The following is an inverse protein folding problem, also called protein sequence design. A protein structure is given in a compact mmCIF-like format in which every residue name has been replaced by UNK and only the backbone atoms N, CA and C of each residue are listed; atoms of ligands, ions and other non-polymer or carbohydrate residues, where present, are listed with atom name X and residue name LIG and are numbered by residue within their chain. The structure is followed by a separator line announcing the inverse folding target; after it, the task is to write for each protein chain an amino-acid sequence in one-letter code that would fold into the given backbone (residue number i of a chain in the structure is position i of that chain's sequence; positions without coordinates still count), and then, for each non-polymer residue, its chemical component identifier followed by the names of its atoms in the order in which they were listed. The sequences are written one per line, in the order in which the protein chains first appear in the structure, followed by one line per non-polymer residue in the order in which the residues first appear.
data_IF_561681336697
#
_entry.id   IF_561681336697
#
_cell.length_a   1.000
_cell.length_b   1.000
_cell.length_c   1.000
_cell.angle_alpha   90.00
_cell.angle_beta   90.00
_cell.angle_gamma   90.00
#
_symmetry.space_group_name_H-M   'P 1'
#
loop_
_entity.id
_entity.type
_entity.pdbx_description
1 polymer ?
#
# COMPACT_ATOMS: atom_id res chain seq x y z
N UNK A 1 4.63 -18.27 18.93
CA UNK A 1 3.38 -17.84 17.74
C UNK A 1 2.54 -18.40 17.58
N UNK A 2 2.20 -19.83 17.39
CA UNK A 2 1.04 -20.56 16.73
C UNK A 2 -0.47 -20.51 17.76
N UNK A 3 0.40 -20.66 18.95
CA UNK A 3 -0.59 -20.73 20.01
C UNK A 3 -1.45 -19.40 20.61
N UNK A 4 -0.60 -18.31 20.36
CA UNK A 4 -0.71 -17.02 20.51
C UNK A 4 -1.87 -16.54 19.40
N UNK A 5 -1.79 -17.02 18.10
CA UNK A 5 -2.43 -16.63 16.92
C UNK A 5 -3.86 -17.51 17.01
N UNK A 6 -4.01 -18.35 17.47
CA UNK A 6 -5.06 -19.89 17.68
C UNK A 6 -5.66 -18.77 18.57
N UNK A 7 -5.51 -17.60 19.49
CA UNK A 7 -6.41 -17.67 20.64
C UNK A 7 -7.01 -15.95 20.11
N UNK A 8 -5.59 -15.38 19.48
CA UNK A 8 -6.05 -13.83 19.62
C UNK A 8 -6.43 -13.48 17.76
N UNK A 9 -6.32 -14.44 16.92
CA UNK A 9 -5.67 -14.20 15.61
C UNK A 9 -6.90 -14.20 14.77
N UNK A 10 -8.33 -14.09 15.22
CA UNK A 10 -9.51 -13.39 14.60
C UNK A 10 -9.68 -11.81 14.76
N UNK A 11 -8.69 -11.45 16.05
CA UNK A 11 -8.46 -9.54 15.73
C UNK A 11 -6.87 -9.42 15.68
N UNK A 12 -6.14 -9.86 16.56
CA UNK A 12 -5.02 -9.78 17.06
C UNK A 12 -3.68 -10.63 16.39
N UNK A 13 -3.08 -10.40 14.86
CA UNK A 13 -2.31 -11.94 15.02
C UNK A 13 -1.11 -11.25 14.77
N UNK A 14 0.05 -12.17 15.05
CA UNK A 14 1.30 -12.20 15.04
C UNK A 14 1.83 -12.65 13.89
N UNK A 15 2.88 -11.81 12.65
CA UNK A 15 3.42 -12.29 11.91
C UNK A 15 4.56 -12.79 11.61
N UNK A 16 5.43 -12.64 10.60
CA UNK A 16 6.66 -12.99 10.33
C UNK A 16 7.46 -11.29 11.02
N UNK A 17 8.48 -11.40 11.40
CA UNK A 17 9.09 -10.17 12.10
C UNK A 17 9.76 -9.30 11.15
N UNK A 18 9.23 -8.21 11.02
CA UNK A 18 10.13 -6.80 10.48
C UNK A 18 10.56 -5.98 11.19
N UNK A 19 12.20 -5.90 11.81
CA UNK A 19 12.69 -4.52 13.03
C UNK A 19 13.76 -3.86 11.99
N UNK A 20 13.45 -3.11 12.54
CA UNK A 20 14.20 -1.94 12.35
C UNK A 20 15.02 -1.44 13.86
N UNK A 21 16.32 -1.48 13.48
CA UNK A 21 17.07 -0.01 14.59
C UNK A 21 16.55 0.89 15.41
N UNK A 22 16.31 1.33 16.48
CA UNK A 22 16.46 2.93 16.51
C UNK A 22 18.31 3.72 16.33
N UNK A 23 17.84 3.77 15.11
CA UNK A 23 19.53 4.63 14.94
C UNK A 23 20.91 3.36 14.89
N UNK A 24 21.79 3.90 14.23
CA UNK A 24 23.22 3.07 14.80
C UNK A 24 23.70 3.09 16.35
N UNK A 25 23.17 1.73 16.25
CA UNK A 25 24.35 1.56 17.68
C UNK A 25 23.13 1.00 19.16
N UNK A 26 22.02 1.31 18.51
CA UNK A 26 21.09 1.45 19.81
C UNK A 26 20.64 -0.21 20.20
N UNK A 27 20.13 -0.25 21.13
CA UNK A 27 20.10 -1.40 21.63
C UNK A 27 18.27 -1.70 21.27
N UNK A 28 17.40 -0.60 20.91
CA UNK A 28 16.24 -0.36 20.73
C UNK A 28 15.65 -0.43 19.36
N UNK A 29 14.73 -1.66 19.36
CA UNK A 29 13.99 -2.08 17.99
C UNK A 29 12.66 -1.40 17.79
N UNK A 30 12.20 -0.94 16.35
CA UNK A 30 11.15 -0.88 16.29
C UNK A 30 10.79 -1.92 16.02
N UNK A 31 9.76 -2.84 15.80
CA UNK A 31 9.12 -4.18 15.40
C UNK A 31 7.80 -4.03 14.79
N UNK A 32 7.48 -4.40 13.25
CA UNK A 32 6.65 -4.24 13.06
C UNK A 32 5.76 -6.14 12.38
N UNK A 33 5.79 -6.54 13.97
CA UNK A 33 5.11 -7.92 14.10
C UNK A 33 3.40 -7.89 14.66
N UNK A 34 2.55 -7.62 14.48
CA UNK A 34 1.59 -7.18 15.54
C UNK A 34 0.19 -6.73 13.88
N UNK A 35 -0.46 -7.98 13.50
CA UNK A 35 -1.56 -7.77 12.60
C UNK A 35 -2.90 -6.63 13.30
N UNK A 36 -3.42 -6.27 13.03
CA UNK A 36 -5.32 -5.60 13.79
C UNK A 36 -6.09 -6.10 12.28
N UNK A 37 -7.00 -6.81 12.82
CA UNK A 37 -7.89 -6.85 11.74
C UNK A 37 -9.06 -6.33 11.96
N UNK A 38 -10.37 -6.23 11.14
CA UNK A 38 -11.66 -4.96 11.26
C UNK A 38 -10.96 -3.59 11.74
N UNK A 39 -10.34 -3.20 11.24
CA UNK A 39 -10.09 -1.32 11.12
C UNK A 39 -10.50 -0.86 10.18
N UNK A 40 -11.19 0.07 9.84
CA UNK A 40 -11.45 0.89 8.49
C UNK A 40 -10.33 1.81 8.72
N UNK A 41 -9.53 2.12 7.95
CA UNK A 41 -8.48 3.28 7.36
C UNK A 41 -8.95 4.12 7.15
N UNK A 42 -10.04 4.59 6.93
CA UNK A 42 -10.78 5.72 6.11
C UNK A 42 -12.11 6.74 7.46
N UNK A 43 -11.84 5.82 8.55
CA UNK A 43 -12.82 6.31 9.79
C UNK A 43 -11.50 6.85 10.53
N UNK A 44 -11.77 7.87 11.00
CA UNK A 44 -11.03 8.44 12.02
C UNK A 44 -12.04 9.53 13.14
N UNK A 45 -11.70 9.21 14.41
CA UNK A 45 -12.54 9.86 15.83
C UNK A 45 -12.36 11.28 15.18
N UNK A 46 -11.69 12.33 14.72
CA UNK A 46 -11.90 13.38 14.36
C UNK A 46 -13.07 13.91 13.67
N UNK A 47 -13.44 12.87 12.67
CA UNK A 47 -14.63 13.04 11.64
C UNK A 47 -15.76 12.16 11.89
N UNK A 48 -16.11 12.03 13.82
CA UNK A 48 -17.05 11.31 14.14
C UNK A 48 -17.87 12.76 14.34
N UNK A 49 -19.10 11.98 14.02
CA UNK A 49 -20.30 12.99 14.23
C UNK A 49 -20.56 13.73 12.88
N UNK A 50 -19.56 13.76 12.00
CA UNK A 50 -19.21 15.03 10.95
C UNK A 50 -20.03 14.47 9.50
N UNK A 51 -20.29 15.02 8.26
CA UNK A 51 -20.88 14.61 7.22
C UNK A 51 -19.68 13.77 6.36
N UNK A 52 -18.53 13.92 7.47
CA UNK A 52 -17.21 13.08 6.68
C UNK A 52 -16.54 11.47 7.12
N UNK A 53 -17.43 11.32 8.30
CA UNK A 53 -17.52 10.40 8.93
C UNK A 53 -17.41 8.92 7.64
N UNK A 54 -17.16 7.98 7.67
CA UNK A 54 -17.76 6.84 6.85
C UNK A 54 -19.07 5.63 7.15
N UNK A 55 -19.82 5.06 6.64
CA UNK A 55 -20.07 4.17 6.96
C UNK A 55 -19.22 3.25 7.47
N UNK A 56 -19.17 2.71 8.47
CA UNK A 56 -18.28 1.30 9.25
C UNK A 56 -19.24 0.40 9.19
N UNK A 57 -18.44 -0.85 8.60
CA UNK A 57 -19.20 -2.31 9.51
C UNK A 57 -19.11 -2.23 10.91
N UNK A 58 -20.43 -2.86 11.45
CA UNK A 58 -20.41 -2.83 12.72
C UNK A 58 -19.32 -3.71 13.49
N UNK A 59 -18.78 -4.77 12.82
CA UNK A 59 -17.44 -5.78 13.39
C UNK A 59 -15.84 -4.89 13.65
N UNK A 60 -16.30 -3.47 12.93
CA UNK A 60 -15.28 -3.04 12.80
C UNK A 60 -14.84 -1.38 13.45
N UNK A 61 -13.40 -1.42 14.05
CA UNK A 61 -13.25 -0.23 14.90
C UNK A 61 -12.81 1.06 14.02
N UNK A 62 -12.48 2.03 14.22
CA UNK A 62 -11.92 3.54 13.51
C UNK A 62 -10.69 3.44 13.53
N UNK A 63 -9.66 4.00 13.11
CA UNK A 63 -8.13 4.10 13.14
C UNK A 63 -7.48 4.14 14.61
N UNK A 64 -8.39 5.42 15.48
CA UNK A 64 -7.74 5.52 16.57
C UNK A 64 -8.27 4.61 17.79
N UNK A 65 -9.20 4.27 17.38
CA UNK A 65 -10.40 3.07 18.75
C UNK A 65 -8.85 2.09 18.44
N UNK A 66 -8.82 1.17 17.36
CA UNK A 66 -8.06 0.30 17.03
C UNK A 66 -6.27 0.43 17.96
N UNK A 67 -6.18 1.88 17.72
CA UNK A 67 -4.95 1.76 18.07
C UNK A 67 -4.96 1.78 20.09
N UNK A 68 -5.80 2.75 20.34
CA UNK A 68 -6.10 2.24 21.57
C UNK A 68 -6.00 0.93 22.42
N UNK A 69 -7.03 0.06 21.50
CA UNK A 69 -7.28 -1.05 22.06
C UNK A 69 -6.26 -1.69 21.76
N UNK A 70 -5.60 -1.21 20.66
CA UNK A 70 -4.10 -2.39 20.70
C UNK A 70 -2.80 -2.18 21.60
N UNK A 71 -3.08 -0.85 22.11
CA UNK A 71 -2.04 -0.36 22.85
C UNK A 71 -2.29 -1.09 24.22
N UNK A 72 -3.17 -0.89 24.25
CA UNK A 72 -4.01 -1.99 25.98
C UNK A 72 -3.76 -3.69 26.03
N UNK A 73 -3.98 -4.14 24.40
CA UNK A 73 -4.15 -5.70 24.55
C UNK A 73 -2.43 -5.85 23.95
N UNK A 74 -1.79 -4.92 23.84
CA UNK A 74 -0.07 -5.77 24.39
C UNK A 74 0.33 -5.31 25.38
N UNK A 75 -0.12 -4.49 26.47
CA UNK A 75 0.15 -4.31 27.69
C UNK A 75 -0.89 -5.38 28.74
N UNK A 76 -1.74 -5.63 28.36
CA UNK A 76 -2.55 -6.72 28.72
C UNK A 76 -1.78 -7.98 28.61
N UNK A 77 -1.24 -8.24 27.88
CA UNK A 77 -0.84 -9.37 27.17
C UNK A 77 0.60 -9.60 26.68
N UNK A 78 1.33 -8.67 27.56
CA UNK A 78 3.05 -8.49 27.50
C UNK A 78 4.15 -9.61 27.77
N UNK A 79 3.84 -10.14 29.15
CA UNK A 79 4.52 -11.54 29.51
C UNK A 79 3.88 -12.38 28.07
N UNK A 80 2.84 -12.72 27.76
CA UNK A 80 2.77 -13.94 26.99
C UNK A 80 3.78 -13.47 25.49
N UNK A 81 3.42 -11.90 24.89
CA UNK A 81 3.80 -11.49 23.91
C UNK A 81 5.20 -11.91 23.61
N UNK A 82 6.24 -12.00 25.24
CA UNK A 82 7.32 -11.86 25.73
C UNK A 82 7.80 -13.22 25.75
N UNK A 83 7.00 -13.98 25.80
CA UNK A 83 7.39 -15.65 25.99
C UNK A 83 7.58 -16.06 24.30
N UNK A 84 6.27 -15.18 23.20
CA UNK A 84 6.54 -15.42 21.79
C UNK A 84 8.14 -14.98 21.42
N UNK A 85 8.53 -13.65 21.31
CA UNK A 85 9.09 -12.87 20.91
C UNK A 85 10.95 -13.55 21.51
N UNK A 86 10.84 -14.40 22.65
CA UNK A 86 12.27 -14.81 22.89
C UNK A 86 12.48 -15.85 22.79
N UNK A 87 11.53 -16.62 21.80
CA UNK A 87 11.45 -18.07 20.60
C UNK A 87 12.39 -17.59 19.43
N UNK A 88 12.03 -16.35 19.11
CA UNK A 88 13.04 -16.02 17.54
C UNK A 88 14.73 -15.90 18.20
N UNK A 89 15.29 -15.98 16.92
CA UNK A 89 16.82 -15.61 17.30
C UNK A 89 17.09 -14.69 17.08
N UNK A 90 17.80 -14.70 18.11
CA UNK A 90 18.40 -12.91 18.21
C UNK A 90 17.33 -11.83 19.43
N UNK A 91 16.40 -12.56 19.82
CA UNK A 91 15.30 -11.81 20.46
C UNK A 91 15.28 -12.53 22.06
N UNK A 92 15.94 -13.72 22.42
CA UNK A 92 16.16 -14.42 23.72
C UNK A 92 16.39 -13.34 24.68
N UNK A 93 17.02 -12.23 24.83
CA UNK A 93 16.98 -11.19 26.27
C UNK A 93 15.65 -10.16 25.65
N UNK A 94 14.88 -9.87 24.35
CA UNK A 94 14.41 -9.00 24.15
C UNK A 94 13.41 -8.60 25.73
N UNK A 95 12.93 -7.34 25.37
CA UNK A 95 12.20 -6.63 26.68
C UNK A 95 11.65 -5.79 26.03
N UNK A 96 10.30 -5.16 26.75
CA UNK A 96 9.65 -3.95 25.85
C UNK A 96 10.42 -2.79 26.16
N UNK A 97 10.42 -1.39 25.30
CA UNK A 97 10.28 -0.11 25.41
C UNK A 97 9.29 0.30 26.00
N UNK A 98 9.46 0.99 27.53
CA UNK A 98 8.17 1.38 28.43
C UNK A 98 8.30 3.26 28.37
N UNK A 99 7.71 4.05 28.10
CA UNK A 99 7.23 5.28 28.13
C UNK A 99 6.01 5.49 29.46
N UNK A 100 6.27 6.99 30.11
CA UNK A 100 5.28 7.34 30.60
C UNK A 100 4.23 8.52 30.12
N UNK A 101 3.29 8.43 30.17
CA UNK A 101 2.08 9.63 29.72
C UNK A 101 2.48 10.55 30.40
N UNK A 102 1.58 11.52 30.11
CA UNK A 102 1.38 12.71 30.87
C UNK A 102 1.12 12.35 32.10
N UNK A 103 0.33 11.83 32.58
CA UNK A 103 -0.36 11.69 33.61
C UNK A 103 0.79 10.30 34.52
N UNK A 104 2.04 9.80 34.19
CA UNK A 104 3.18 9.55 34.50
C UNK A 104 2.92 7.96 34.59
N UNK A 105 2.00 7.39 33.97
CA UNK A 105 1.10 5.87 33.71
C UNK A 105 2.61 5.31 32.60
N UNK A 106 2.68 4.32 32.97
CA UNK A 106 3.79 3.34 32.21
C UNK A 106 3.16 2.91 31.07
N UNK A 107 3.31 2.88 29.50
CA UNK A 107 2.97 2.20 28.94
C UNK A 107 4.21 1.52 27.88
N UNK A 108 3.54 0.49 27.42
CA UNK A 108 4.61 -0.29 25.83
C UNK A 108 4.74 1.29 25.18
N UNK A 109 5.76 0.76 24.58
CA UNK A 109 6.66 2.57 23.59
C UNK A 109 5.89 1.81 22.36
N UNK A 110 5.09 2.40 21.38
CA UNK A 110 4.54 2.56 19.74
C UNK A 110 4.53 3.64 19.13
N UNK A 111 4.23 3.48 18.09
CA UNK A 111 3.88 4.66 16.95
C UNK A 111 2.99 5.30 17.34
N UNK A 112 3.34 6.98 17.23
CA UNK A 112 2.00 7.90 17.78
C UNK A 112 1.05 7.71 17.27
N UNK A 113 0.72 7.30 15.84
CA UNK A 113 -0.20 6.36 14.39
C UNK A 113 -0.52 5.20 14.40
N UNK A 114 -1.34 4.39 14.29
CA UNK A 114 -1.76 3.65 13.56
C UNK A 114 -1.14 3.29 12.09
N UNK A 115 -0.24 2.54 12.20
CA UNK A 115 0.63 2.48 10.53
C UNK A 115 -0.68 1.27 9.61
N UNK A 116 -1.25 2.12 8.40
CA UNK A 116 -2.35 1.12 7.94
C UNK A 116 -1.13 1.40 6.48
N UNK A 117 -1.43 0.44 6.42
CA UNK A 117 -0.95 -0.24 4.92
C UNK A 117 -1.55 0.03 3.93
N UNK A 118 -2.83 -0.27 3.46
CA UNK A 118 -3.63 -0.38 2.19
C UNK A 118 -5.27 0.03 2.59
N UNK A 119 -5.31 0.85 2.64
CA UNK A 119 -6.69 1.69 2.57
C UNK A 119 -7.69 2.22 1.63
N UNK A 120 -6.88 3.35 1.29
CA UNK A 120 -7.64 4.52 0.72
C UNK A 120 -7.04 4.69 -0.01
N UNK A 121 -7.82 4.75 -1.52
CA UNK A 121 -6.80 4.65 -2.95
C UNK A 121 -8.23 5.22 -3.68
N UNK A 122 -7.78 6.06 -4.67
CA UNK A 122 -8.18 7.10 -5.58
C UNK A 122 -8.99 6.16 -6.52
N UNK A 123 -10.84 5.92 -6.46
CA UNK A 123 -11.08 5.56 -7.55
C UNK A 123 -11.50 6.66 -9.14
N UNK A 124 -11.59 5.97 -9.91
CA UNK A 124 -12.41 7.30 -10.88
C UNK A 124 -13.42 7.31 -11.06
N UNK A 125 -14.32 6.42 -10.38
CA UNK A 125 -15.58 6.77 -10.18
C UNK A 125 -15.83 6.13 -8.73
N UNK A 126 -16.41 7.12 -7.75
CA UNK A 126 -16.71 6.73 -6.34
C UNK A 126 -17.71 5.90 -6.06
N UNK A 127 -18.83 6.35 -7.23
CA UNK A 127 -20.17 5.18 -7.19
C UNK A 127 -19.97 3.98 -7.35
N UNK A 128 -18.77 3.43 -8.37
CA UNK A 128 -18.87 2.33 -8.46
C UNK A 128 -17.90 1.66 -7.82
N UNK A 129 -17.43 2.19 -6.80
CA UNK A 129 -16.73 1.71 -5.63
C UNK A 129 -17.46 -0.08 -5.47
N UNK A 130 -16.81 -0.84 -5.49
CA UNK A 130 -17.38 -2.31 -5.07
C UNK A 130 -16.83 -3.66 -5.56
N UNK A 131 -16.87 -4.90 -5.10
CA UNK A 131 -16.25 -6.15 -5.37
C UNK A 131 -16.23 -6.25 -7.43
N UNK A 132 -15.04 -6.54 -7.37
CA UNK A 132 -14.71 -7.14 -8.93
C UNK A 132 -14.41 -5.59 -10.20
N UNK A 133 -14.18 -4.69 -9.35
CA UNK A 133 -13.75 -3.24 -9.45
C UNK A 133 -12.85 -3.05 -9.75
N UNK A 134 -11.66 -4.18 -9.82
CA UNK A 134 -10.40 -3.51 -9.48
C UNK A 134 -9.20 -3.08 -10.65
N UNK A 135 -10.08 -4.00 -11.54
CA UNK A 135 -9.26 -4.00 -13.01
C UNK A 135 -10.06 -2.97 -14.08
N UNK A 136 -11.12 -1.93 -13.26
CA UNK A 136 -12.14 -1.45 -14.47
C UNK A 136 -12.27 0.12 -13.44
N UNK A 137 -11.56 0.48 -12.58
CA UNK A 137 -12.59 1.44 -11.47
C UNK A 137 -11.24 2.28 -11.13
N UNK A 138 -9.78 1.82 -11.28
CA UNK A 138 -8.53 2.48 -11.26
C UNK A 138 -7.91 2.70 -12.54
N UNK A 139 -6.75 3.44 -12.37
CA UNK A 139 -5.97 3.94 -13.25
C UNK A 139 -4.86 3.08 -13.35
N UNK A 140 -4.32 2.48 -11.83
CA UNK A 140 -3.74 1.43 -12.23
C UNK A 140 -4.38 0.31 -11.40
N UNK A 141 -4.30 -0.87 -12.92
CA UNK A 141 -5.26 -1.87 -12.34
C UNK A 141 -3.99 -3.05 -11.67
N UNK A 142 -4.62 -4.22 -10.88
CA UNK A 142 -4.03 -5.24 -11.20
C UNK A 142 -3.21 -6.20 -12.45
N UNK A 143 -3.98 -5.93 -13.48
CA UNK A 143 -3.81 -6.27 -14.45
C UNK A 143 -2.85 -5.61 -15.16
N UNK A 144 -2.99 -3.89 -15.07
CA UNK A 144 -1.52 -3.19 -15.41
C UNK A 144 -0.22 -3.71 -14.83
N UNK A 145 -0.79 -4.02 -13.42
CA UNK A 145 0.77 -3.89 -12.85
C UNK A 145 1.41 -5.50 -12.96
N UNK A 146 0.58 -6.36 -12.55
CA UNK A 146 0.85 -7.80 -12.96
C UNK A 146 1.26 -8.55 -13.82
N UNK A 147 0.63 -7.85 -14.75
CA UNK A 147 0.89 -8.46 -16.03
C UNK A 147 1.48 -7.53 -17.53
N UNK A 148 2.33 -7.14 -16.85
CA UNK A 148 3.08 -5.29 -17.38
C UNK A 148 3.94 -6.33 -18.59
N UNK A 149 4.47 -7.66 -18.51
CA UNK A 149 5.02 -8.12 -19.49
C UNK A 149 4.00 -8.92 -21.05
N UNK A 150 2.89 -8.62 -20.47
CA UNK A 150 1.87 -8.96 -21.68
C UNK A 150 1.70 -8.14 -22.68
N UNK A 151 1.66 -9.05 -24.12
CA UNK A 151 1.42 -8.24 -25.06
C UNK A 151 0.67 -6.84 -25.11
N UNK A 152 -0.43 -7.24 -24.66
CA UNK A 152 -1.46 -5.85 -24.64
C UNK A 152 -1.06 -5.11 -23.56
N UNK A 153 -0.32 -4.67 -22.79
CA UNK A 153 0.84 -3.72 -22.01
C UNK A 153 1.73 -3.72 -22.21
N UNK A 154 2.85 -4.36 -22.54
CA UNK A 154 4.12 -4.42 -23.28
C UNK A 154 3.88 -3.41 -24.71
N UNK A 155 3.05 -3.93 -25.25
CA UNK A 155 2.97 -2.88 -26.72
C UNK A 155 1.91 -1.82 -26.85
N UNK A 156 1.34 -1.13 -25.64
CA UNK A 156 0.21 -0.22 -25.02
C UNK A 156 1.15 0.78 -25.49
N UNK A 157 0.25 1.87 -26.85
CA UNK A 157 0.91 3.00 -27.25
C UNK A 157 1.15 3.70 -26.37
N UNK A 158 0.14 3.87 -25.34
CA UNK A 158 0.15 4.74 -24.11
C UNK A 158 1.44 4.98 -23.29
N UNK A 159 2.27 3.66 -23.13
CA UNK A 159 3.30 3.87 -22.82
C UNK A 159 4.44 4.91 -22.75
N UNK A 160 4.26 5.36 -23.84
CA UNK A 160 4.95 6.33 -24.06
C UNK A 160 4.35 7.56 -23.64
N UNK A 161 3.45 7.43 -23.22
CA UNK A 161 2.71 8.77 -22.31
C UNK A 161 3.03 8.62 -20.77
N UNK A 162 3.52 7.52 -20.35
CA UNK A 162 4.05 7.09 -18.65
C UNK A 162 4.57 7.87 -18.05
N UNK A 163 4.25 8.83 -16.44
CA UNK A 163 5.05 9.09 -15.74
C UNK A 163 5.89 8.91 -15.33
N UNK A 164 6.26 7.48 -15.31
CA UNK A 164 7.33 6.37 -15.11
C UNK A 164 7.47 4.86 -15.03
N UNK A 165 8.66 4.26 -14.09
CA UNK A 165 8.30 3.21 -13.72
C UNK A 165 7.74 2.71 -12.68
N UNK A 166 6.82 1.71 -12.60
CA UNK A 166 6.90 0.78 -11.39
C UNK A 166 7.48 -0.35 -11.01
N UNK A 167 8.36 -1.06 -10.76
CA UNK A 167 8.63 -2.13 -10.31
C UNK A 167 9.06 -2.60 -8.45
N UNK A 168 8.38 -3.47 -8.21
CA UNK A 168 8.37 -4.18 -6.34
C UNK A 168 7.61 -5.49 -6.55
N UNK A 169 8.55 -6.46 -5.84
CA UNK A 169 7.55 -7.63 -5.94
C UNK A 169 5.99 -7.32 -5.34
N UNK A 170 4.77 -8.78 -5.96
CA UNK A 170 3.80 -8.46 -5.75
C UNK A 170 3.84 -9.05 -3.60
N UNK A 171 3.47 -7.96 -3.11
CA UNK A 171 3.37 -7.82 -1.46
C UNK A 171 2.35 -7.65 -1.07
N UNK A 172 1.55 -8.57 -1.46
CA UNK A 172 -0.23 -8.35 -0.50
C UNK A 172 -0.47 -9.31 1.03
N UNK A 173 -0.90 -7.89 1.27
CA UNK A 173 -1.07 -8.65 2.92
C UNK A 173 -2.28 -9.57 3.04
N UNK A 174 -2.57 -10.39 3.41
CA UNK A 174 -3.61 -11.20 4.26
C UNK A 174 -4.63 -10.44 4.71
N UNK A 175 -6.07 -10.40 4.73
CA UNK A 175 -6.72 -9.99 5.06
C UNK A 175 -7.36 -10.17 6.45
N UNK A 176 -7.70 -11.63 6.71
CA UNK A 176 -8.10 -12.29 7.66
C UNK A 176 -7.14 -13.59 8.04
N UNK A 177 -7.07 -14.21 9.56
CA UNK A 177 -6.21 -14.86 10.03
C UNK A 177 -5.96 -15.85 8.62
N UNK A 178 -7.70 -17.09 8.28
CA UNK A 178 -8.07 -18.01 7.13
C UNK A 178 -6.78 -17.88 5.99
N UNK A 179 -6.60 -16.66 5.93
CA UNK A 179 -5.35 -16.20 4.79
C UNK A 179 -4.10 -16.55 4.80
N UNK A 180 -3.76 -16.57 6.18
CA UNK A 180 -2.46 -17.00 6.84
C UNK A 180 -2.35 -18.71 7.14
N UNK A 181 -3.78 -19.82 6.88
CA UNK A 181 -3.60 -20.50 6.88
C UNK A 181 -3.46 -21.58 6.06
N UNK A 182 -1.92 -22.74 5.65
CA UNK A 182 -2.02 -23.45 4.87
C UNK A 182 -3.22 -24.45 4.51
N UNK A 183 -3.57 -24.36 3.33
CA UNK A 183 -5.15 -25.04 3.14
C UNK A 183 -5.11 -26.85 2.80
N UNK A 184 -3.62 -27.22 2.96
CA UNK A 184 -3.42 -28.94 3.23
C UNK A 184 -3.07 -28.57 4.32
N UNK A 185 -2.41 -28.17 5.38
CA UNK A 185 -2.37 -28.42 7.11
C UNK A 185 -2.88 -27.00 8.10
N UNK A 186 -3.61 -27.47 8.61
CA UNK A 186 -4.66 -26.01 9.52
C UNK A 186 -3.76 -25.63 10.41
N UNK A 187 -2.66 -26.01 11.12
CA UNK A 187 -1.44 -26.07 12.07
C UNK A 187 -0.56 -25.18 11.30
N UNK A 188 -0.07 -25.07 10.27
CA UNK A 188 0.67 -24.28 8.90
C UNK A 188 0.36 -23.16 8.97
N UNK A 189 1.18 -21.85 9.24
CA UNK A 189 0.72 -20.34 8.58
C UNK A 189 2.24 -20.46 7.45
N UNK A 190 0.78 -19.86 6.27
CA UNK A 190 1.64 -19.51 5.06
C UNK A 190 2.20 -17.81 4.91
N UNK A 191 3.10 -17.35 4.68
CA UNK A 191 3.46 -16.19 4.14
C UNK A 191 4.01 -15.48 2.63
N UNK A 192 4.18 -14.80 2.48
CA UNK A 192 4.98 -14.18 0.98
C UNK A 192 3.90 -14.71 -0.34
N UNK A 193 4.54 -14.95 -1.39
CA UNK A 193 3.60 -15.80 -2.59
C UNK A 193 3.00 -16.63 -2.46
N UNK A 194 3.33 -17.51 -1.34
CA UNK A 194 2.32 -18.66 -0.63
C UNK A 194 0.77 -18.34 -0.42
N UNK A 195 0.98 -17.61 0.83
CA UNK A 195 -0.68 -16.44 1.28
C UNK A 195 -1.22 -15.69 0.01
N UNK A 196 0.02 -15.30 -1.15
CA UNK A 196 -0.74 -14.14 -2.57
C UNK A 196 -1.76 -15.12 -3.08
N UNK A 197 -0.84 -16.26 -3.53
CA UNK A 197 -1.88 -17.55 -4.36
C UNK A 197 -3.39 -18.18 -3.35
N UNK A 198 -2.80 -18.06 -2.25
CA UNK A 198 -4.47 -18.52 -1.71
C UNK A 198 -5.27 -17.45 -1.51
N UNK A 199 -5.23 -16.09 -1.78
CA UNK A 199 -5.70 -15.54 -1.93
C UNK A 199 -6.75 -14.76 -2.71
N UNK A 200 -5.07 -15.18 -4.27
CA UNK A 200 -5.49 -14.68 -5.44
C UNK A 200 -5.63 -15.72 -6.36
N UNK A 201 -6.22 -16.81 -6.18
CA UNK A 201 -6.58 -18.06 -7.15
C UNK A 201 -7.19 -17.68 -8.59
N UNK A 202 -7.55 -16.59 -8.30
CA UNK A 202 -7.83 -16.16 -9.76
C UNK A 202 -6.63 -15.58 -10.97
N UNK A 203 -5.57 -15.34 -9.91
CA UNK A 203 -4.28 -14.88 -10.82
C UNK A 203 -3.22 -15.99 -11.35
N UNK A 204 -3.79 -17.58 -10.88
CA UNK A 204 -3.23 -18.38 -10.92
C UNK A 204 -2.73 -18.38 -13.08
N UNK A 205 -2.07 -17.61 -13.91
CA UNK A 205 -1.86 -18.08 -15.06
C UNK A 205 -0.26 -18.55 -14.93
N UNK A 206 -0.48 -19.60 -15.76
CA UNK A 206 0.97 -20.10 -15.97
C UNK A 206 2.41 -19.39 -16.81
N UNK A 207 1.65 -18.54 -17.41
CA UNK A 207 2.78 -17.72 -18.23
C UNK A 207 3.50 -16.34 -17.08
N UNK A 208 2.39 -15.80 -16.10
CA UNK A 208 2.61 -15.10 -15.30
C UNK A 208 2.08 -15.31 -13.85
N UNK A 209 3.05 -16.61 -13.50
CA UNK A 209 2.71 -16.84 -11.84
C UNK A 209 2.75 -15.43 -11.16
N UNK A 210 1.86 -15.68 -10.13
CA UNK A 210 1.81 -15.16 -8.74
C UNK A 210 2.81 -16.11 -7.90
N UNK A 211 4.36 -15.36 -8.10
CA UNK A 211 5.50 -16.04 -7.32
C UNK A 211 6.29 -15.57 -6.69
N UNK A 212 7.86 -15.73 -6.52
CA UNK A 212 8.50 -14.63 -5.65
C UNK A 212 9.44 -13.71 -6.66
N UNK A 213 9.06 -13.69 -7.91
CA UNK A 213 10.16 -13.48 -9.01
C UNK A 213 8.61 -12.22 -9.98
N UNK A 214 7.21 -12.51 -9.10
CA UNK A 214 5.75 -11.58 -9.36
C UNK A 214 6.40 -10.52 -9.22
N UNK A 215 6.22 -9.04 -10.15
CA UNK A 215 6.18 -8.92 -11.62
C UNK A 215 7.21 -9.46 -11.65
N UNK A 216 6.72 -9.75 -13.23
CA UNK A 216 7.99 -10.06 -14.28
C UNK A 216 8.88 -9.00 -15.24
N UNK A 217 7.94 -7.95 -14.93
CA UNK A 217 8.93 -6.47 -15.66
C UNK A 217 7.91 -5.42 -14.77
N UNK A 218 8.52 -4.11 -15.33
CA UNK A 218 8.32 -2.78 -14.95
C UNK A 218 6.58 -2.54 -15.46
N UNK A 219 6.03 -2.14 -14.91
CA UNK A 219 4.86 -1.34 -15.62
C UNK A 219 5.03 0.18 -15.50
N UNK A 220 4.26 0.84 -16.47
CA UNK A 220 4.36 1.83 -16.86
C UNK A 220 3.08 2.83 -16.38
N UNK A 221 3.25 3.66 -15.25
CA UNK A 221 2.39 4.28 -15.26
C UNK A 221 1.56 5.20 -15.48
N UNK A 222 0.34 5.69 -15.92
CA UNK A 222 -0.15 6.29 -16.23
C UNK A 222 -0.10 7.61 -15.77
N UNK A 223 -0.58 8.90 -16.36
CA UNK A 223 -0.79 10.35 -15.58
C UNK A 223 -2.26 10.43 -15.26
N UNK A 224 -2.90 9.42 -15.48
CA UNK A 224 -4.37 9.46 -14.82
C UNK A 224 -4.11 9.17 -13.70
N UNK A 225 -2.93 8.47 -13.36
CA UNK A 225 -2.78 7.85 -11.50
C UNK A 225 -3.16 8.85 -10.81
N UNK A 226 -2.48 9.95 -10.87
CA UNK A 226 -2.35 11.34 -10.23
C UNK A 226 -3.67 11.93 -9.69
N UNK A 227 -4.79 11.93 -10.96
CA UNK A 227 -5.68 12.63 -11.23
C UNK A 227 -6.96 12.64 -10.83
N UNK A 228 -8.06 13.57 -10.69
CA UNK A 228 -9.19 13.06 -10.03
C UNK A 228 -10.58 14.14 -10.80
N UNK A 229 -11.66 13.04 -11.52
CA UNK A 229 -12.46 14.04 -11.90
C UNK A 229 -13.65 14.78 -11.36
N UNK A 230 -13.47 14.94 -9.89
CA UNK A 230 -14.32 14.92 -8.54
C UNK A 230 -13.49 16.38 -7.77
N UNK A 231 -12.52 16.77 -8.03
CA UNK A 231 -11.53 18.15 -8.17
C UNK A 231 -10.10 18.43 -8.84
N UNK A 232 -10.88 19.01 -10.30
CA UNK A 232 -9.70 19.18 -11.41
C UNK A 232 -8.43 20.23 -10.95
N UNK A 233 -8.13 20.52 -10.08
CA UNK A 233 -7.20 21.02 -9.66
C UNK A 233 -5.95 20.40 -8.45
N UNK A 234 -6.45 18.94 -8.25
CA UNK A 234 -6.12 18.49 -7.38
C UNK A 234 -4.98 17.75 -8.05
N UNK A 235 -3.81 17.28 -7.34
CA UNK A 235 -2.37 15.94 -6.98
C UNK A 235 -2.77 15.27 -6.66
N UNK A 236 -2.88 14.06 -6.53
CA UNK A 236 -2.86 12.89 -5.87
C UNK A 236 -1.55 11.84 -6.18
N UNK A 237 -0.38 12.17 -5.49
CA UNK A 237 0.72 11.44 -5.74
C UNK A 237 0.28 10.39 -4.27
N UNK A 238 1.12 9.37 -4.49
CA UNK A 238 1.74 8.57 -3.51
C UNK A 238 0.33 7.63 -2.57
N UNK A 239 0.41 7.70 -1.57
CA UNK A 239 -0.01 6.34 -1.10
C UNK A 239 -2.05 6.41 -0.88
N UNK A 240 -2.27 7.57 -1.86
CA UNK A 240 -3.63 7.66 -2.11
C UNK A 240 -3.86 7.25 -3.80
N UNK A 241 -2.38 7.29 -4.43
CA UNK A 241 -3.14 7.25 -5.80
C UNK A 241 -4.09 6.67 -6.01
N UNK A 242 -4.56 6.93 -7.60
CA UNK A 242 -5.40 5.93 -8.13
C UNK A 242 -5.27 4.71 -8.99
N UNK A 243 -5.01 3.51 -7.64
CA UNK A 243 -4.40 1.90 -7.80
C UNK A 243 -5.47 1.41 -7.41
N UNK A 244 -5.77 0.06 -8.06
CA UNK A 244 -6.28 -0.86 -7.41
C UNK A 244 -5.48 -1.70 -6.03
N UNK A 245 -6.17 -2.16 -5.27
CA UNK A 245 -5.70 -3.12 -4.02
C UNK A 245 -4.32 -3.73 -4.36
N UNK A 246 -4.53 -4.59 -5.04
CA UNK A 246 -3.32 -5.36 -5.92
C UNK A 246 -2.37 -4.60 -6.43
N UNK A 247 -2.14 -3.34 -7.37
CA UNK A 247 -1.64 -3.05 -8.04
C UNK A 247 -0.94 -2.14 -6.83
N UNK A 248 -1.56 -1.71 -6.06
CA UNK A 248 -0.76 -0.91 -4.49
C UNK A 248 0.33 -2.03 -3.85
N UNK A 249 -0.12 -3.07 -4.09
CA UNK A 249 1.04 -4.31 -3.48
C UNK A 249 2.32 -4.09 -3.78
N UNK A 250 2.58 -3.67 -5.38
CA UNK A 250 3.80 -3.41 -6.28
C UNK A 250 4.17 -2.18 -6.39
N UNK A 251 3.40 -0.98 -5.77
CA UNK A 251 3.44 0.18 -6.28
C UNK A 251 4.19 0.88 -4.50
N UNK A 252 3.93 0.47 -3.75
CA UNK A 252 3.85 1.02 -1.88
C UNK A 252 5.33 0.78 -1.66
N UNK A 253 6.53 1.29 -2.60
CA UNK A 253 7.71 1.34 -1.78
C UNK A 253 8.36 2.81 -2.50
N UNK A 254 9.13 3.35 -1.49
CA UNK A 254 9.50 4.66 -1.78
C UNK A 254 10.24 4.73 -3.17
N UNK A 255 10.94 4.01 -3.73
CA UNK A 255 11.17 4.47 -5.10
C UNK A 255 10.27 4.52 -6.61
N UNK A 256 8.91 3.68 -5.99
CA UNK A 256 7.68 3.73 -6.84
C UNK A 256 7.15 5.43 -6.27
N UNK A 257 7.14 5.79 -5.24
CA UNK A 257 6.42 6.70 -4.14
C UNK A 257 7.05 8.20 -5.11
N UNK A 258 8.47 8.01 -5.24
CA UNK A 258 9.18 9.30 -5.84
C UNK A 258 9.02 9.63 -7.19
N UNK A 259 8.83 7.95 -7.79
CA UNK A 259 8.34 8.43 -9.11
C UNK A 259 7.11 9.16 -9.47
N UNK A 260 6.19 8.83 -8.42
CA UNK A 260 4.56 9.42 -8.13
C UNK A 260 5.16 11.18 -7.85
N UNK A 261 5.86 11.28 -7.18
CA UNK A 261 5.93 12.44 -6.33
C UNK A 261 6.93 13.69 -7.82
N UNK A 262 7.60 13.15 -8.16
CA UNK A 262 8.40 13.92 -9.34
C UNK A 262 7.67 14.01 -10.38
N UNK A 263 6.33 13.02 -10.66
CA UNK A 263 5.67 13.52 -11.66
C UNK A 263 4.34 14.66 -11.42
N UNK A 264 4.25 14.67 -10.20
CA UNK A 264 3.03 15.56 -9.62
C UNK A 264 3.46 16.59 -9.46
N UNK A 265 5.05 16.87 -8.78
CA UNK A 265 6.01 18.08 -9.42
C UNK A 265 5.89 18.96 -10.36
N UNK A 266 6.39 18.01 -11.66
CA UNK A 266 6.30 18.65 -12.84
C UNK A 266 4.79 18.91 -13.24
N UNK A 267 3.93 18.13 -13.32
CA UNK A 267 2.39 18.33 -13.41
C UNK A 267 1.97 19.85 -13.08
N UNK A 268 2.22 19.97 -11.72
CA UNK A 268 2.07 21.46 -11.21
C UNK A 268 2.93 22.20 -12.09
N UNK A 269 4.03 22.29 -12.28
CA UNK A 269 4.73 23.31 -13.07
C UNK A 269 3.85 23.50 -14.60
N UNK A 270 3.94 22.41 -14.96
CA UNK A 270 3.52 22.56 -16.42
C UNK A 270 1.72 23.46 -16.25
N UNK A 271 0.95 22.99 -15.54
CA UNK A 271 -0.28 23.86 -14.93
C UNK A 271 -0.09 25.15 -14.92
N UNK A 272 1.04 25.58 -14.11
CA UNK A 272 1.58 27.09 -14.11
C UNK A 272 1.89 27.52 -15.36
N UNK A 273 2.19 27.01 -16.23
CA UNK A 273 3.04 27.34 -17.66
C UNK A 273 1.58 28.03 -18.35
N UNK A 274 1.08 26.34 -18.35
CA UNK A 274 0.00 26.71 -19.67
C UNK A 274 -1.17 27.09 -18.99
N UNK A 275 -1.59 27.79 -17.68
CA UNK A 275 -2.49 27.98 -17.31
C UNK A 275 -3.79 26.61 -17.27
N UNK A 276 -3.35 25.28 -17.27
CA UNK A 276 -4.27 24.59 -17.37
C UNK A 276 -4.75 23.99 -15.97
N UNK A 277 -5.60 23.24 -15.47
CA UNK A 277 -5.75 22.64 -14.36
C UNK A 277 -4.86 20.81 -14.60
N UNK A 278 -4.66 20.15 -13.98
CA UNK A 278 -4.29 18.92 -13.24
C UNK A 278 -4.62 18.07 -14.22
N UNK A 279 -6.28 18.00 -14.06
CA UNK A 279 -7.22 16.91 -15.02
C UNK A 279 -6.88 17.36 -16.27
N UNK A 280 -6.86 18.94 -16.75
CA UNK A 280 -7.09 19.35 -18.01
C UNK A 280 -5.80 18.60 -18.77
N UNK A 281 -4.45 18.53 -17.79
CA UNK A 281 -3.32 18.07 -18.50
C UNK A 281 -3.62 16.37 -19.00
N UNK A 282 -4.58 15.65 -18.91
CA UNK A 282 -5.24 14.43 -19.19
C UNK A 282 -5.85 14.60 -20.90
N UNK A 283 -5.65 15.94 -21.51
CA UNK A 283 -7.03 16.28 -22.55
C UNK A 283 -5.44 15.34 -23.64
N UNK A 284 -6.54 14.62 -24.51
CA UNK A 284 -5.91 14.25 -25.94
C UNK A 284 -6.09 15.01 -27.10
N UNK A 285 -5.26 14.90 -28.26
CA UNK A 285 -5.75 15.56 -29.25
C UNK A 285 -6.72 14.60 -30.37
N UNK A 286 -7.17 15.10 -31.66
CA UNK A 286 -8.53 14.13 -32.37
C UNK A 286 -7.75 12.80 -32.71
N UNK A 287 -6.49 12.43 -32.40
CA UNK A 287 -5.70 11.07 -32.55
C UNK A 287 -5.88 10.88 -31.69
N UNK A 288 -5.85 10.82 -30.34
CA UNK A 288 -5.53 10.21 -29.16
C UNK A 288 -4.65 10.43 -28.40
N UNK A 289 -3.80 11.88 -28.91
CA UNK A 289 -2.58 11.81 -28.05
C UNK A 289 -2.38 12.92 -27.19
N UNK A 290 -2.01 12.33 -26.40
CA UNK A 290 -1.96 13.61 -25.35
C UNK A 290 -1.67 14.88 -25.31
N UNK A 291 -1.84 16.15 -24.95
CA UNK A 291 -1.57 17.43 -25.18
C UNK A 291 -0.17 17.54 -24.59
N UNK A 292 -0.38 17.28 -23.26
CA UNK A 292 0.55 18.53 -22.78
C UNK A 292 1.32 17.15 -21.44
N UNK A 293 1.34 16.01 -21.78
CA UNK A 293 2.02 15.02 -21.24
C UNK A 293 3.57 15.34 -21.81
N UNK A 294 3.16 14.96 -23.56
CA UNK A 294 4.53 15.47 -23.79
C UNK A 294 5.60 16.74 -23.13
N UNK A 295 4.77 17.90 -22.98
CA UNK A 295 5.77 19.08 -22.23
C UNK A 295 6.12 18.64 -20.76
N UNK A 296 5.66 17.61 -19.97
CA UNK A 296 6.11 17.19 -18.96
C UNK A 296 7.00 16.36 -19.19
N UNK A 297 6.95 15.54 -20.32
CA UNK A 297 8.68 14.60 -20.68
C UNK A 297 9.76 15.12 -21.45
N UNK A 298 9.37 16.40 -21.60
CA UNK A 298 10.25 17.60 -22.29
C UNK A 298 10.98 17.95 -21.00
N UNK A 299 10.14 18.40 -20.12
CA UNK A 299 10.65 18.78 -18.42
C UNK A 299 11.45 17.88 -17.70
N UNK A 300 11.00 16.54 -17.86
CA UNK A 300 11.79 15.54 -17.51
C UNK A 300 13.09 15.13 -17.79
N UNK A 301 13.21 15.60 -19.41
CA UNK A 301 14.23 14.94 -19.81
C UNK A 301 15.37 16.35 -19.45
N UNK A 302 14.72 17.46 -19.87
CA UNK A 302 15.83 18.66 -19.33
C UNK A 302 16.19 18.40 -17.88
N UNK A 303 15.89 18.25 -16.79
CA UNK A 303 16.23 17.65 -15.52
C UNK A 303 16.66 16.04 -15.11
N UNK A 304 16.99 15.35 -16.30
CA UNK A 304 17.20 14.19 -16.06
C UNK A 304 16.33 12.86 -15.12
N UNK A 305 15.51 13.28 -14.83
CA UNK A 305 14.10 12.71 -14.17
C UNK A 305 13.94 11.00 -14.35
N UNK A 306 13.95 11.33 -16.22
CA UNK A 306 13.56 10.17 -16.37
C UNK A 306 14.78 8.96 -17.14
N UNK A 307 15.41 7.84 -16.52
CA UNK A 307 16.05 6.73 -17.72
C UNK A 307 15.76 6.85 -18.42
N UNK A 308 16.41 7.07 -19.78
CA UNK A 308 15.59 6.82 -21.42
C UNK A 308 16.17 5.15 -21.22
N UNK A 309 15.44 4.51 -22.78
CA UNK A 309 15.48 3.20 -22.71
C UNK A 309 16.80 2.66 -23.54
N UNK A 310 17.60 4.19 -24.29
CA UNK A 310 18.77 3.91 -24.45
C UNK A 310 19.73 3.62 -23.66
N UNK A 311 19.49 3.76 -22.25
CA UNK A 311 20.26 3.61 -21.04
C UNK A 311 20.11 1.84 -20.24
N UNK A 312 19.17 0.99 -20.98
CA UNK A 312 18.70 -0.20 -20.01
C UNK A 312 19.40 -1.34 -21.23
#
# INVERSE_FOLDING_TARGET
MYLFNEEFGDKYLLKSLNAAQDGPDSDEWWINGLLIFNVDGSAHERDKNTGFYPNIRDDYENTDEAWINSRKFLEDNSERLLMVYRQLPGFENADFVWEKDANDQSHITVGDILYIRETVHTSQDRESIGNETENNNYAVTQHHCHYAAHPDEKDNPNNRQSIGFNFYESDIHPFKKDDYIDENDSKKYICGHLSYQKIRKDMNDPNYPLDKNSPTAPAFIPYSALITKYVKNLLIPGYAVSASSFAWSEMRVLPNQCVLGDAAGIAAVTCLLSGRTPFELNDTDENGKYIYIQDMHNIFDKYYIIYKDEDL
#
